data_IF_530531435864
#
_entry.id   IF_530531435864
#
_cell.length_a   1.000
_cell.length_b   1.000
_cell.length_c   1.000
_cell.angle_alpha   90.00
_cell.angle_beta   90.00
_cell.angle_gamma   90.00
#
_symmetry.space_group_name_H-M   'P 1'
#
loop_
_entity.id
_entity.type
_entity.pdbx_description
1 polymer ?
#
# COMPACT_ATOMS: atom_id res chain seq x y z
N UNK A 1 24.33 -3.13 15.78
CA UNK A 1 23.13 -4.02 16.38
C UNK A 1 21.94 -3.45 15.31
N UNK A 2 21.64 -4.37 14.26
CA UNK A 2 20.58 -4.09 13.32
C UNK A 2 19.36 -4.32 14.62
N UNK A 3 18.46 -2.90 14.46
CA UNK A 3 17.46 -2.86 14.84
C UNK A 3 16.21 -3.82 13.97
N UNK A 4 15.89 -4.53 14.75
CA UNK A 4 14.40 -5.52 14.54
C UNK A 4 13.50 -4.62 14.15
N UNK A 5 12.69 -5.00 12.63
CA UNK A 5 11.83 -4.31 12.35
C UNK A 5 10.65 -4.91 12.16
N UNK A 6 9.28 -4.26 12.75
CA UNK A 6 8.29 -5.11 12.64
C UNK A 6 7.27 -4.71 11.24
N UNK A 7 6.77 -5.78 11.12
CA UNK A 7 5.64 -5.22 9.87
C UNK A 7 4.58 -5.49 10.62
N UNK A 8 3.54 -4.43 10.66
CA UNK A 8 1.63 -4.17 11.06
C UNK A 8 1.18 -4.32 9.92
N UNK A 9 -0.07 -4.65 10.01
CA UNK A 9 -1.39 -4.90 9.22
C UNK A 9 -2.22 -3.84 9.89
N UNK A 10 -2.08 -2.47 8.59
CA UNK A 10 -3.23 -1.65 9.46
C UNK A 10 -4.84 -1.39 8.89
N UNK A 11 -5.37 -1.17 9.80
CA UNK A 11 -7.13 -1.45 10.08
C UNK A 11 -7.24 0.28 9.24
N UNK A 12 -8.38 -0.16 8.06
CA UNK A 12 -8.55 0.91 7.03
C UNK A 12 -9.52 1.67 7.57
N UNK A 13 -10.59 0.72 8.55
CA UNK A 13 -11.37 1.91 9.25
C UNK A 13 -11.14 2.88 10.92
N UNK A 14 -9.93 2.75 10.79
CA UNK A 14 -9.35 3.73 11.64
C UNK A 14 -8.80 5.28 10.79
N UNK A 15 -9.11 4.92 9.21
CA UNK A 15 -8.61 6.48 8.65
C UNK A 15 -10.10 6.75 7.53
N UNK A 16 -10.10 8.04 7.51
CA UNK A 16 -10.79 8.85 6.06
C UNK A 16 -10.11 9.00 5.16
N UNK A 17 -9.47 7.53 4.85
CA UNK A 17 -8.78 7.29 3.46
C UNK A 17 -8.09 6.72 3.64
N UNK A 18 -7.27 5.92 2.31
CA UNK A 18 -6.15 4.90 1.84
C UNK A 18 -4.57 5.14 2.97
N UNK A 19 -4.55 4.76 4.00
CA UNK A 19 -3.06 5.66 4.61
C UNK A 19 -1.70 5.25 3.47
N UNK A 20 -0.86 6.41 3.12
CA UNK A 20 0.03 6.34 2.23
C UNK A 20 1.06 7.16 2.88
N UNK A 21 2.61 6.52 3.07
CA UNK A 21 3.83 6.61 3.34
C UNK A 21 4.79 5.82 3.03
N UNK A 22 6.17 6.53 3.83
CA UNK A 22 7.24 6.17 3.00
C UNK A 22 7.86 4.72 4.03
N UNK A 23 7.19 4.39 4.98
CA UNK A 23 7.03 3.01 5.80
C UNK A 23 5.53 2.19 5.35
N UNK A 24 4.86 2.91 4.28
CA UNK A 24 3.46 2.03 3.95
C UNK A 24 3.23 1.32 2.81
N UNK A 25 3.38 -0.13 2.82
CA UNK A 25 2.71 -0.79 1.74
C UNK A 25 1.51 -1.34 1.72
N UNK A 26 1.52 -1.60 -0.02
CA UNK A 26 0.31 -2.42 -0.46
C UNK A 26 0.60 -3.75 -1.03
N UNK A 27 -0.20 -4.51 -0.37
CA UNK A 27 -0.23 -5.93 -0.56
C UNK A 27 -1.65 -6.00 -1.56
N UNK A 28 -1.50 -6.45 -2.91
CA UNK A 28 -2.53 -7.10 -3.53
C UNK A 28 -2.68 -8.63 -3.16
N UNK A 29 -4.08 -8.87 -2.98
CA UNK A 29 -4.36 -10.30 -2.57
C UNK A 29 -3.98 -11.33 -3.79
N UNK A 30 -4.82 -10.48 -4.81
CA UNK A 30 -4.74 -11.13 -5.95
C UNK A 30 -3.56 -11.62 -6.71
N UNK A 31 -2.87 -11.00 -6.73
CA UNK A 31 -1.31 -10.84 -7.34
C UNK A 31 -0.29 -11.37 -6.72
N UNK A 32 -0.37 -11.16 -5.29
CA UNK A 32 0.68 -11.11 -4.35
C UNK A 32 1.31 -10.25 -4.47
N UNK A 33 1.34 -8.88 -5.45
CA UNK A 33 3.04 -8.19 -5.30
C UNK A 33 2.18 -7.03 -4.07
N UNK A 34 3.49 -6.52 -3.68
CA UNK A 34 3.64 -5.73 -2.95
C UNK A 34 4.50 -4.40 -3.79
N UNK A 35 3.88 -3.27 -3.37
CA UNK A 35 4.32 -1.78 -3.67
C UNK A 35 4.41 -0.89 -2.57
N UNK A 36 5.34 0.34 -2.72
CA UNK A 36 4.92 1.13 -1.85
C UNK A 36 3.84 2.36 -2.16
N UNK A 37 3.18 2.53 -0.84
CA UNK A 37 1.90 3.38 -0.73
C UNK A 37 2.72 4.48 -1.47
N UNK A 38 4.03 5.44 -1.25
CA UNK A 38 4.19 6.36 -2.19
C UNK A 38 5.35 6.38 -2.58
N UNK A 39 5.46 5.57 -4.04
CA UNK A 39 6.64 5.61 -5.49
C UNK A 39 6.88 6.73 -5.67
N UNK A 40 8.44 6.76 -6.63
CA UNK A 40 8.65 8.05 -7.21
C UNK A 40 7.54 8.35 -8.97
N UNK A 41 7.03 7.28 -9.05
CA UNK A 41 5.89 7.62 -10.49
C UNK A 41 4.72 7.03 -10.72
N UNK A 42 3.94 7.06 -11.19
CA UNK A 42 2.88 6.18 -11.13
C UNK A 42 3.10 4.86 -11.44
N UNK A 43 2.36 3.91 -10.22
CA UNK A 43 2.71 2.71 -10.32
C UNK A 43 1.09 1.53 -10.23
N UNK A 44 1.39 0.59 -10.59
CA UNK A 44 0.45 -0.49 -10.13
C UNK A 44 0.59 -1.83 -9.96
N UNK A 45 -0.28 -2.46 -9.75
CA UNK A 45 0.30 -3.98 -9.50
C UNK A 45 -0.03 -5.11 -10.68
N UNK A 46 0.65 -6.05 -10.76
CA UNK A 46 0.80 -6.95 -11.71
C UNK A 46 -1.03 -7.02 -12.35
N UNK A 47 -1.76 -6.96 -11.52
CA UNK A 47 -3.01 -7.22 -12.33
C UNK A 47 -3.76 -5.92 -12.46
N UNK A 48 -3.48 -5.07 -11.93
CA UNK A 48 -3.91 -3.35 -11.81
C UNK A 48 -4.93 -3.45 -10.98
N UNK A 49 -5.17 -4.28 -9.70
CA UNK A 49 -6.02 -4.05 -8.66
C UNK A 49 -5.38 -2.79 -8.00
N UNK A 50 -3.98 -2.72 -7.76
CA UNK A 50 -4.13 -1.93 -6.53
C UNK A 50 -2.83 -0.89 -7.53
N UNK A 51 -3.32 0.26 -7.78
CA UNK A 51 -2.28 1.21 -8.35
C UNK A 51 -2.13 2.80 -7.39
N UNK A 52 -1.16 3.48 -7.64
CA UNK A 52 -0.71 4.69 -6.71
C UNK A 52 -0.01 5.47 -7.71
N UNK A 53 -1.12 6.92 -8.01
CA UNK A 53 -0.58 8.23 -8.77
C UNK A 53 -0.38 9.48 -7.69
N UNK A 54 1.33 9.10 -7.20
CA UNK A 54 1.43 10.14 -6.96
C UNK A 54 1.54 11.56 -7.41
N UNK A 55 1.64 11.49 -8.38
CA UNK A 55 1.00 12.90 -8.86
C UNK A 55 0.05 13.58 -9.05
N UNK A 56 -1.25 12.51 -8.62
CA UNK A 56 -2.38 12.99 -8.84
C UNK A 56 -2.59 12.94 -7.36
N UNK A 57 -1.54 12.43 -6.58
CA UNK A 57 -2.43 12.32 -5.05
C UNK A 57 -3.47 11.07 -4.87
N UNK A 58 -3.44 10.01 -5.56
CA UNK A 58 -4.51 8.99 -5.66
C UNK A 58 -3.94 7.72 -5.79
N UNK A 59 -4.43 6.83 -4.64
CA UNK A 59 -3.92 5.84 -4.63
C UNK A 59 -5.16 4.76 -4.16
N UNK A 60 -5.38 3.53 -4.65
CA UNK A 60 -5.82 2.53 -4.09
C UNK A 60 -6.07 1.34 -4.74
N UNK A 61 -7.22 0.72 -4.54
CA UNK A 61 -7.24 -0.51 -5.20
C UNK A 61 -8.98 -0.75 -5.88
N UNK A 62 -8.88 -1.41 -6.84
CA UNK A 62 -10.38 -1.37 -7.68
C UNK A 62 -10.88 -2.23 -6.82
N UNK A 63 -10.55 -3.26 -6.59
CA UNK A 63 -11.24 -3.91 -5.16
C UNK A 63 -10.50 -4.00 -3.71
N UNK A 64 -10.85 -3.31 -3.42
CA UNK A 64 -10.33 -3.08 -1.67
C UNK A 64 -10.54 -4.25 -1.09
N UNK A 65 -11.48 -5.17 -1.18
CA UNK A 65 -11.30 -6.52 -0.58
C UNK A 65 -10.04 -7.05 -0.64
N UNK A 66 -9.51 -7.02 -1.73
CA UNK A 66 -8.21 -7.82 -2.18
C UNK A 66 -7.16 -6.91 -1.84
N UNK A 67 -6.85 -5.77 -0.88
CA UNK A 67 -6.01 -5.06 -0.81
C UNK A 67 -5.80 -5.17 0.96
N UNK A 68 -4.48 -5.34 1.36
CA UNK A 68 -3.77 -5.31 2.77
C UNK A 68 -2.67 -4.16 2.53
N UNK A 69 -3.08 -3.24 4.02
CA UNK A 69 -1.75 -2.32 3.88
C UNK A 69 -0.84 -2.68 5.44
N UNK A 70 0.18 -2.33 4.43
CA UNK A 70 1.71 -3.38 5.59
C UNK A 70 2.37 -1.76 5.87
N UNK A 71 2.65 -1.71 7.18
CA UNK A 71 3.83 -0.48 7.82
C UNK A 71 4.63 -0.85 8.52
N UNK A 72 5.91 -0.14 8.10
CA UNK A 72 7.27 -0.80 8.94
C UNK A 72 7.45 -0.11 10.09
N UNK A 73 7.75 -0.77 11.20
CA UNK A 73 7.78 0.08 12.46
C UNK A 73 9.38 0.00 12.68
#
# INVERSE_FOLDING_TARGET
>A
MKKKKNIVIVNLDQYDGIPAGNDIFYLCLNCRSIMQSYPETYSTCKCGNVFVDVDAGRGGANDISNLLILKIE
#
